data_IF_755608869988
#
_entry.id   IF_755608869988
#
_cell.length_a   1.000
_cell.length_b   1.000
_cell.length_c   1.000
_cell.angle_alpha   90.00
_cell.angle_beta   90.00
_cell.angle_gamma   90.00
#
_symmetry.space_group_name_H-M   'P 1'
#
loop_
_entity.id
_entity.type
_entity.pdbx_description
1 polymer ?
#
# COMPACT_ATOMS: atom_id res chain seq x y z
N UNK A 1 -3.34 -11.62 21.99
CA UNK A 1 -4.71 -11.56 21.05
C UNK A 1 -4.39 -11.93 19.56
N UNK A 2 -5.46 -12.73 18.98
CA UNK A 2 -5.72 -12.72 17.84
C UNK A 2 -6.90 -12.42 17.02
N UNK A 3 -7.27 -11.69 15.84
CA UNK A 3 -8.22 -11.86 15.04
C UNK A 3 -7.99 -11.90 13.71
N UNK A 4 -8.99 -12.43 12.72
CA UNK A 4 -8.89 -12.46 11.49
C UNK A 4 -9.70 -11.03 11.04
N UNK A 5 -9.09 -10.10 10.20
CA UNK A 5 -9.51 -8.77 9.53
C UNK A 5 -10.32 -9.18 8.83
N UNK A 6 -10.88 -10.44 8.30
CA UNK A 6 -12.21 -10.07 7.51
C UNK A 6 -13.38 -10.35 8.24
N UNK A 7 -13.27 -10.72 9.23
CA UNK A 7 -14.36 -10.83 10.61
C UNK A 7 -14.43 -9.70 11.14
N UNK A 8 -15.19 -8.43 11.03
CA UNK A 8 -15.44 -7.54 11.45
C UNK A 8 -15.62 -7.48 13.08
N UNK A 9 -16.73 -8.02 13.48
CA UNK A 9 -16.97 -8.52 14.67
C UNK A 9 -16.21 -9.22 15.48
N UNK A 10 -15.06 -9.95 15.25
CA UNK A 10 -14.49 -10.42 15.97
C UNK A 10 -12.99 -9.98 16.33
N UNK A 11 -12.64 -8.73 14.58
CA UNK A 11 -11.86 -7.54 14.93
C UNK A 11 -12.13 -6.60 15.76
N UNK A 12 -13.62 -5.92 15.92
CA UNK A 12 -14.29 -5.33 17.43
C UNK A 12 -13.88 -5.52 18.72
N UNK A 13 -13.97 -7.02 18.83
CA UNK A 13 -14.36 -7.80 19.82
C UNK A 13 -12.43 -7.59 20.24
N UNK A 14 -11.67 -8.31 19.40
CA UNK A 14 -10.36 -8.65 20.21
C UNK A 14 -9.43 -6.94 20.06
N UNK A 15 -9.70 -5.85 19.28
CA UNK A 15 -9.02 -4.49 19.84
C UNK A 15 -10.39 -3.91 20.49
N UNK A 16 -11.08 -4.60 21.50
CA UNK A 16 -11.95 -4.04 22.55
C UNK A 16 -11.18 -3.30 23.52
N UNK A 17 -10.36 -2.02 24.20
CA UNK A 17 -9.73 -1.68 25.34
C UNK A 17 -8.04 -1.74 24.68
N UNK A 18 -7.89 -1.98 23.55
CA UNK A 18 -6.66 -1.73 23.12
C UNK A 18 -6.65 -0.02 22.48
N UNK A 19 -5.58 0.75 23.30
CA UNK A 19 -5.21 2.22 23.24
C UNK A 19 -3.89 2.35 22.64
N UNK A 20 -3.86 1.98 21.30
CA UNK A 20 -2.15 2.45 20.40
C UNK A 20 -1.98 3.70 20.75
N UNK A 21 -0.57 4.40 20.55
CA UNK A 21 -0.24 5.45 19.81
C UNK A 21 -0.37 5.21 19.04
N UNK A 22 0.61 4.23 17.78
CA UNK A 22 0.76 4.13 16.48
C UNK A 22 -0.30 2.58 15.93
N UNK A 23 -0.59 2.60 14.56
CA UNK A 23 -1.25 1.25 14.04
C UNK A 23 -0.24 1.47 12.63
N UNK A 24 0.37 0.09 12.80
CA UNK A 24 1.68 -0.24 11.63
C UNK A 24 0.22 -1.18 10.73
N UNK A 25 0.35 -1.30 9.29
CA UNK A 25 -0.82 -1.96 8.76
C UNK A 25 0.14 -2.51 7.93
N UNK A 26 0.67 -3.91 7.68
CA UNK A 26 1.25 -4.46 6.80
C UNK A 26 0.82 -6.13 6.58
N UNK A 27 -0.67 -5.79 6.06
CA UNK A 27 -0.84 -7.22 5.77
C UNK A 27 -1.82 -6.87 4.44
N UNK A 28 -1.60 -8.08 3.82
CA UNK A 28 -2.29 -7.67 2.41
C UNK A 28 -2.88 -9.52 2.08
N UNK A 29 -4.15 -9.79 1.54
CA UNK A 29 -4.53 -11.02 0.88
C UNK A 29 -4.15 -11.22 -0.91
N UNK A 30 -3.64 -11.84 -1.45
CA UNK A 30 -3.99 -11.97 -2.46
C UNK A 30 -5.26 -13.10 -2.88
N UNK A 31 -6.04 -12.44 -4.04
CA UNK A 31 -7.00 -12.80 -4.99
C UNK A 31 -6.74 -12.97 -6.11
N UNK A 32 -7.96 -13.89 -6.67
CA UNK A 32 -7.43 -13.84 -8.60
C UNK A 32 -7.90 -13.17 -9.20
N UNK A 33 -8.53 -11.86 -9.03
CA UNK A 33 -8.42 -10.72 -9.86
C UNK A 33 -8.27 -9.57 -8.65
N UNK A 34 -7.71 -8.35 -9.82
CA UNK A 34 -7.57 -7.17 -9.23
C UNK A 34 -8.98 -6.90 -8.35
N UNK A 35 -10.09 -6.68 -8.68
CA UNK A 35 -11.19 -6.33 -8.29
C UNK A 35 -11.55 -7.40 -7.30
N UNK A 36 -11.14 -8.06 -7.03
CA UNK A 36 -11.39 -9.06 -5.76
C UNK A 36 -10.26 -8.94 -4.46
N UNK A 37 -8.87 -8.68 -4.76
CA UNK A 37 -7.87 -7.67 -3.85
C UNK A 37 -8.48 -6.50 -3.60
N UNK A 38 -8.94 -5.74 -4.64
CA UNK A 38 -9.67 -4.29 -3.78
C UNK A 38 -10.48 -4.53 -3.10
N UNK A 39 -11.56 -5.19 -3.68
CA UNK A 39 -12.79 -5.69 -2.38
C UNK A 39 -12.26 -6.56 -0.73
N UNK A 40 -11.17 -7.06 -0.83
CA UNK A 40 -11.10 -7.95 0.72
C UNK A 40 -9.96 -7.27 0.90
N UNK A 41 -8.84 -6.52 0.42
CA UNK A 41 -7.44 -5.87 1.17
C UNK A 41 -8.63 -4.70 1.87
N UNK A 42 -9.26 -3.75 1.36
CA UNK A 42 -9.80 -2.70 1.51
C UNK A 42 -11.20 -3.24 2.74
N UNK A 43 -11.86 -4.33 2.83
CA UNK A 43 -12.66 -4.73 4.15
C UNK A 43 -11.50 -4.80 5.35
N UNK A 44 -10.18 -5.32 5.24
CA UNK A 44 -9.33 -5.52 5.82
C UNK A 44 -8.93 -4.59 6.73
N UNK A 45 -8.65 -3.51 5.97
CA UNK A 45 -8.11 -1.73 6.38
C UNK A 45 -9.26 -1.42 7.34
N UNK A 46 -10.53 -1.48 6.67
CA UNK A 46 -11.65 -0.87 7.28
C UNK A 46 -11.59 -1.52 8.66
N UNK A 47 -11.87 -2.85 8.64
CA UNK A 47 -12.41 -3.21 9.46
C UNK A 47 -11.54 -3.09 11.04
N UNK A 48 -9.83 -3.08 10.87
CA UNK A 48 -9.05 -2.76 11.64
C UNK A 48 -9.11 -1.47 12.08
N UNK A 49 -9.42 -0.26 11.27
CA UNK A 49 -9.50 0.75 11.57
C UNK A 49 -10.58 1.36 12.19
N UNK A 50 -11.77 0.51 11.91
CA UNK A 50 -13.14 0.83 12.71
C UNK A 50 -12.98 -0.02 14.06
N UNK A 51 -12.34 -0.88 14.72
CA UNK A 51 -11.63 -1.02 16.18
C UNK A 51 -10.73 -0.39 16.60
N UNK A 52 -9.72 0.47 15.59
CA UNK A 52 -8.57 1.35 16.59
C UNK A 52 -9.13 2.99 16.60
N UNK A 53 -10.01 3.46 15.56
CA UNK A 53 -10.30 4.49 15.69
C UNK A 53 -11.41 4.86 16.68
N UNK A 54 -12.15 3.76 17.82
CA UNK A 54 -12.81 3.93 18.66
C UNK A 54 -11.58 4.33 20.39
N UNK A 55 -10.24 3.58 19.74
CA UNK A 55 -9.59 4.49 20.83
C UNK A 55 -9.37 6.09 20.69
N UNK A 56 -9.20 6.57 21.53
CA UNK A 56 -8.89 8.21 22.27
C UNK A 56 -7.43 8.78 21.43
N UNK A 57 -6.75 7.30 21.98
CA UNK A 57 -5.15 7.49 21.84
C UNK A 57 -4.48 7.31 20.53
N UNK A 58 -5.01 6.80 19.47
CA UNK A 58 -4.37 6.56 18.08
C UNK A 58 -3.91 7.84 17.28
N UNK A 59 -2.55 8.34 17.20
CA UNK A 59 -2.04 9.59 16.90
C UNK A 59 -1.34 9.17 15.13
N UNK A 60 -1.04 7.69 15.18
CA UNK A 60 -0.35 7.85 13.75
C UNK A 60 -1.09 6.37 12.98
N UNK A 61 -1.20 6.49 11.80
CA UNK A 61 -1.19 4.98 10.89
C UNK A 61 -0.54 5.10 9.89
N UNK A 62 0.15 4.16 9.84
CA UNK A 62 0.85 3.81 8.54
C UNK A 62 0.40 2.81 8.15
N UNK A 63 0.46 2.55 6.59
CA UNK A 63 -0.03 1.51 5.53
C UNK A 63 1.04 1.52 5.07
N UNK A 64 1.29 0.34 4.74
CA UNK A 64 2.52 -0.66 4.14
C UNK A 64 1.83 -1.06 2.54
N UNK A 65 2.00 -0.45 1.71
CA UNK A 65 1.91 -0.79 -0.08
C UNK A 65 3.04 -1.94 -0.55
N UNK A 66 3.16 -1.23 -1.31
CA UNK A 66 4.52 -1.63 -2.59
C UNK A 66 4.53 -0.99 -3.59
N UNK A 67 5.14 -1.48 -4.93
CA UNK A 67 5.63 -0.46 -6.27
C UNK A 67 4.78 -0.49 -7.32
N UNK A 68 2.98 -1.20 -6.55
CA UNK A 68 2.21 -1.57 -8.14
C UNK A 68 1.71 -0.39 -8.41
N UNK A 69 1.48 1.51 -7.50
CA UNK A 69 1.35 1.79 -8.12
C UNK A 69 1.85 2.44 -9.70
N UNK A 70 3.72 2.23 -9.34
CA UNK A 70 4.44 2.69 -10.42
C UNK A 70 4.59 1.44 -11.53
N UNK A 71 4.66 0.31 -11.25
CA UNK A 71 4.86 -0.83 -12.21
C UNK A 71 3.11 -1.52 -12.77
N UNK A 72 1.95 -1.34 -12.12
CA UNK A 72 0.50 -1.50 -12.41
C UNK A 72 0.78 -2.82 -11.97
N UNK A 73 -0.98 -3.32 -12.64
CA UNK A 73 -1.35 -4.62 -11.68
C UNK A 73 -0.40 -6.03 -11.81
N UNK A 74 -0.68 -6.72 -11.10
CA UNK A 74 0.02 -7.74 -11.37
C UNK A 74 -0.06 -8.83 -12.01
N UNK A 75 -1.09 -8.52 -13.41
CA UNK A 75 -1.31 -9.45 -14.65
C UNK A 75 -0.35 -8.83 -15.76
N UNK A 76 0.32 -7.52 -15.27
CA UNK A 76 1.24 -6.70 -16.76
C UNK A 76 2.13 -7.35 -16.31
N UNK A 77 3.01 -8.08 -15.07
CA UNK A 77 4.09 -8.55 -14.99
C UNK A 77 4.45 -9.80 -15.81
N UNK A 78 5.72 -9.20 -16.14
CA UNK A 78 6.34 -10.30 -17.41
C UNK A 78 5.95 -10.49 -18.85
N UNK A 79 4.85 -9.60 -18.95
CA UNK A 79 4.50 -9.19 -20.68
C UNK A 79 5.65 -8.17 -21.17
N UNK A 80 6.31 -8.35 -20.64
CA UNK A 80 7.31 -7.19 -21.46
C UNK A 80 7.24 -6.06 -21.99
N UNK A 81 6.43 -5.02 -21.00
CA UNK A 81 5.50 -3.53 -21.84
C UNK A 81 6.07 -3.69 -19.61
N UNK A 82 6.78 -2.68 -19.88
CA UNK A 82 7.07 -1.74 -18.75
C UNK A 82 6.31 -0.90 -19.23
N UNK A 83 5.36 0.39 -18.15
CA UNK A 83 4.53 1.79 -18.21
C UNK A 83 5.90 2.46 -18.37
N UNK A 84 5.48 3.31 -19.70
CA UNK A 84 6.25 4.28 -20.12
C UNK A 84 7.28 4.99 -19.05
N UNK A 85 6.56 5.57 -17.91
CA UNK A 85 6.84 5.90 -16.61
C UNK A 85 8.40 5.39 -16.16
N UNK A 86 8.53 4.54 -16.20
CA UNK A 86 9.75 3.40 -15.47
C UNK A 86 11.10 3.55 -17.07
N UNK A 87 10.58 3.38 -17.92
CA UNK A 87 11.49 3.50 -19.36
C UNK A 87 12.27 4.64 -19.15
N UNK A 88 12.02 5.80 -18.59
CA UNK A 88 12.69 6.66 -18.65
C UNK A 88 13.82 7.03 -18.00
N UNK A 89 13.78 5.60 -16.45
CA UNK A 89 14.95 5.60 -15.88
C UNK A 89 16.14 5.04 -15.95
N UNK A 90 15.74 4.44 -17.01
CA UNK A 90 16.56 3.39 -17.87
C UNK A 90 17.62 4.02 -18.93
N UNK A 91 17.33 5.26 -19.48
CA UNK A 91 18.35 5.49 -20.68
C UNK A 91 19.57 5.85 -20.00
N UNK A 92 20.09 5.76 -18.65
CA UNK A 92 21.29 6.19 -18.57
C UNK A 92 22.53 6.07 -18.87
N UNK A 93 22.49 6.51 -19.62
CA UNK A 93 24.33 6.14 -20.80
C UNK A 93 24.74 6.21 -19.46
N UNK A 94 26.50 5.01 -20.22
CA UNK A 94 27.36 4.64 -18.56
C UNK A 94 28.23 5.80 -18.59
N UNK A 95 28.39 6.59 -19.56
CA UNK A 95 29.41 7.91 -19.57
C UNK A 95 29.32 9.19 -20.63
N UNK A 96 28.87 9.94 -19.93
CA UNK A 96 29.29 10.90 -20.13
C UNK A 96 29.05 12.31 -18.81
N UNK A 97 30.34 12.78 -18.39
CA UNK A 97 30.28 13.96 -17.40
C UNK A 97 29.94 15.10 -18.16
N UNK A 98 28.58 15.15 -18.29
CA UNK A 98 28.03 17.06 -18.24
C UNK A 98 26.50 16.73 -17.74
N UNK A 99 26.34 17.07 -16.76
CA UNK A 99 24.83 17.04 -16.31
C UNK A 99 24.72 18.88 -16.83
N UNK A 100 23.77 18.94 -17.65
CA UNK A 100 23.48 20.50 -17.86
C UNK A 100 21.83 20.20 -17.00
N UNK A 101 21.60 21.58 -15.98
CA UNK A 101 20.47 22.26 -15.25
C UNK A 101 19.59 22.42 -16.35
N UNK A 102 18.36 21.40 -15.88
CA UNK A 102 16.75 21.80 -16.62
C UNK A 102 16.82 23.14 -16.97
N UNK A 103 16.24 23.98 -17.76
CA UNK A 103 15.60 25.17 -18.25
C UNK A 103 14.35 25.04 -17.78
N UNK A 104 13.63 25.47 -17.11
CA UNK A 104 11.86 25.57 -16.77
C UNK A 104 11.48 26.15 -14.94
N UNK A 105 12.72 26.62 -14.17
CA UNK A 105 12.05 27.32 -13.09
C UNK A 105 12.12 28.59 -13.11
N UNK A 106 10.82 29.15 -14.11
CA UNK A 106 9.96 29.92 -13.62
C UNK A 106 8.66 30.11 -13.38
#
# INVERSE_FOLDING_TARGET
>A
MAADLQDAAATTVALKGVNPDAVFITTWLRQDSEKENIRVNSTMVRNLLEGVLRATSTRHVALVTGLKPYLGPFESYGQGVLPRRLQLELDVEPDSRLVRPYPGAV
#
